data_IF_204909607245
#
_entry.id   IF_204909607245
#
_cell.length_a   1.000
_cell.length_b   1.000
_cell.length_c   1.000
_cell.angle_alpha   90.00
_cell.angle_beta   90.00
_cell.angle_gamma   90.00
#
_symmetry.space_group_name_H-M   'P 1'
#
loop_
_entity.id
_entity.type
_entity.pdbx_description
1 polymer ?
#
# COMPACT_ATOMS: atom_id res chain seq x y z
N UNK A 1 4.93 21.71 -0.22
CA UNK A 1 4.83 20.20 -0.86
C UNK A 1 5.64 20.38 -1.52
N UNK A 2 6.50 19.67 -2.73
CA UNK A 2 6.71 19.30 -3.61
C UNK A 2 6.73 18.03 -4.63
N UNK A 3 6.82 17.99 -5.78
CA UNK A 3 7.01 17.23 -6.63
C UNK A 3 7.70 15.84 -6.48
N UNK A 4 7.31 14.59 -5.96
CA UNK A 4 7.95 13.48 -5.35
C UNK A 4 7.92 13.49 -3.82
N UNK A 5 7.33 13.86 -3.40
CA UNK A 5 7.38 14.06 -2.32
C UNK A 5 6.46 12.83 -1.64
N UNK A 6 6.83 11.74 -0.80
CA UNK A 6 6.09 11.23 -0.18
C UNK A 6 5.25 11.30 0.98
N UNK A 7 4.25 11.32 1.52
CA UNK A 7 3.07 12.04 2.01
C UNK A 7 2.22 11.41 2.83
N UNK A 8 2.15 11.07 4.30
CA UNK A 8 1.53 10.42 4.91
C UNK A 8 -0.35 10.87 4.58
N UNK A 9 -1.03 10.00 5.18
CA UNK A 9 -2.81 10.67 4.90
C UNK A 9 -3.03 9.84 5.76
N UNK A 10 -4.23 10.23 7.26
CA UNK A 10 -5.25 9.69 7.67
C UNK A 10 -6.23 9.43 7.15
N UNK A 11 -7.15 8.42 6.51
CA UNK A 11 -8.26 8.05 6.14
C UNK A 11 -9.21 8.24 7.27
N UNK A 12 -10.39 8.59 6.91
CA UNK A 12 -11.42 8.64 7.80
C UNK A 12 -11.81 7.11 7.99
N UNK A 13 -11.10 6.17 7.46
CA UNK A 13 -11.44 4.94 8.33
C UNK A 13 -10.53 4.55 9.49
N UNK A 14 -9.31 5.43 9.90
CA UNK A 14 -8.36 5.31 10.99
C UNK A 14 -7.57 4.83 10.28
N UNK A 15 -7.20 4.12 8.83
CA UNK A 15 -6.14 3.73 8.46
C UNK A 15 -4.68 4.98 7.97
N UNK A 16 -4.04 4.89 8.03
CA UNK A 16 -2.68 5.72 7.62
C UNK A 16 -2.46 5.46 6.31
N UNK A 17 -2.42 6.05 5.10
CA UNK A 17 -1.94 5.90 3.68
C UNK A 17 -0.64 6.86 3.31
N UNK A 18 0.05 5.85 2.47
CA UNK A 18 1.16 6.74 1.90
C UNK A 18 1.04 7.27 0.29
N UNK A 19 0.79 8.67 0.41
CA UNK A 19 0.51 9.27 -1.58
C UNK A 19 2.06 9.80 -1.60
N UNK A 20 2.04 9.95 -2.70
CA UNK A 20 3.08 10.27 -3.50
C UNK A 20 2.74 11.80 -4.31
N UNK A 21 3.70 13.02 -4.07
CA UNK A 21 3.20 14.11 -4.56
C UNK A 21 3.23 14.10 -6.14
N UNK A 22 2.07 13.93 -7.27
CA UNK A 22 2.72 13.97 -9.02
C UNK A 22 2.33 15.08 -9.38
N UNK A 23 2.06 16.51 -8.98
CA UNK A 23 1.70 17.74 -9.45
C UNK A 23 1.52 18.67 -8.36
N UNK A 24 2.06 20.11 -8.55
CA UNK A 24 1.34 21.00 -7.22
C UNK A 24 1.20 22.47 -8.47
N UNK A 25 0.28 22.65 -8.22
CA UNK A 25 -0.53 24.24 -8.65
C UNK A 25 -0.84 25.26 -6.98
N UNK A 26 -1.05 26.07 -7.55
CA UNK A 26 -1.56 27.24 -6.80
C UNK A 26 -2.13 26.88 -5.84
N UNK A 27 -3.47 26.55 -5.87
CA UNK A 27 -4.31 26.00 -4.95
C UNK A 27 -4.45 24.34 -4.69
N UNK A 28 -3.86 23.37 -5.13
CA UNK A 28 -4.16 22.29 -5.29
C UNK A 28 -2.92 21.13 -5.54
N UNK A 29 -2.99 20.51 -5.17
CA UNK A 29 -2.06 18.93 -5.19
C UNK A 29 -2.67 17.64 -5.50
N UNK A 30 -1.63 17.50 -6.86
CA UNK A 30 -1.93 16.10 -7.03
C UNK A 30 -1.18 14.88 -6.49
N UNK A 31 -2.18 14.07 -5.79
CA UNK A 31 -1.36 12.50 -4.92
C UNK A 31 -1.73 11.42 -5.65
N UNK A 32 -1.17 10.26 -5.80
CA UNK A 32 -0.94 9.04 -6.88
C UNK A 32 -0.61 8.22 -5.41
N UNK A 33 -1.76 7.35 -5.29
CA UNK A 33 -1.79 6.36 -4.05
C UNK A 33 -2.15 4.61 -4.53
N UNK A 34 -1.52 4.76 -5.67
CA UNK A 34 -1.56 3.27 -6.76
C UNK A 34 -0.86 2.96 -5.59
N UNK A 35 -0.41 1.72 -5.26
CA UNK A 35 0.40 0.76 -5.05
C UNK A 35 1.76 0.62 -6.02
N UNK A 36 2.98 0.31 -5.90
CA UNK A 36 4.27 0.50 -7.03
C UNK A 36 3.96 0.06 -7.74
N UNK A 37 3.00 -1.54 -7.90
CA UNK A 37 2.95 -2.56 -9.14
C UNK A 37 1.23 -2.42 -9.67
N UNK A 38 0.43 -1.33 -9.36
CA UNK A 38 -0.39 -1.13 -10.00
C UNK A 38 -0.51 -1.06 -11.29
N UNK A 39 -1.08 -1.54 -12.05
CA UNK A 39 -1.19 -1.35 -13.51
C UNK A 39 0.18 -2.30 -14.42
N UNK A 40 1.08 -2.95 -13.75
CA UNK A 40 1.88 -3.55 -14.19
C UNK A 40 1.70 -5.01 -13.94
N UNK A 41 2.28 -5.47 -15.11
CA UNK A 41 2.60 -7.58 -15.03
C UNK A 41 3.85 -7.44 -14.26
N UNK A 42 3.82 -8.09 -13.25
CA UNK A 42 4.74 -8.69 -12.67
C UNK A 42 4.96 -9.97 -12.25
N UNK A 43 6.44 -10.55 -12.76
CA UNK A 43 6.72 -12.22 -12.11
C UNK A 43 7.22 -12.40 -11.05
N UNK A 44 6.69 -13.16 -9.94
CA UNK A 44 7.28 -13.33 -8.88
C UNK A 44 8.20 -14.92 -8.98
N UNK A 45 9.05 -14.93 -8.55
CA UNK A 45 9.27 -16.57 -8.35
C UNK A 45 9.57 -16.87 -6.76
N UNK A 46 8.52 -17.70 -6.41
CA UNK A 46 8.22 -18.23 -5.13
C UNK A 46 8.93 -19.13 -4.49
N UNK A 47 9.82 -19.66 -3.92
CA UNK A 47 10.07 -21.02 -3.04
C UNK A 47 9.56 -21.14 -1.95
N UNK A 48 8.55 -22.25 -1.35
CA UNK A 48 8.23 -22.27 -0.62
C UNK A 48 8.79 -23.19 0.62
N UNK A 49 9.59 -22.77 1.39
CA UNK A 49 10.68 -23.62 2.29
C UNK A 49 10.08 -24.16 3.26
N UNK A 50 8.70 -24.00 3.91
CA UNK A 50 7.69 -25.03 5.02
C UNK A 50 6.36 -24.83 4.63
N UNK A 51 5.48 -25.86 5.16
CA UNK A 51 3.92 -25.06 5.17
C UNK A 51 3.40 -25.32 7.00
N UNK A 52 2.65 -25.15 7.57
CA UNK A 52 2.61 -25.58 8.70
C UNK A 52 0.87 -25.30 9.10
N UNK A 53 0.48 -26.18 9.67
CA UNK A 53 -0.88 -26.37 10.06
C UNK A 53 -1.27 -24.65 10.34
N UNK A 54 -2.25 -23.81 10.56
CA UNK A 54 -2.30 -22.62 11.08
C UNK A 54 -2.05 -22.63 12.95
N UNK A 55 -1.49 -21.73 13.38
CA UNK A 55 -2.00 -21.51 14.81
C UNK A 55 -3.18 -21.23 15.20
N UNK A 56 -3.49 -21.59 16.92
CA UNK A 56 -4.69 -21.36 17.14
C UNK A 56 -5.16 -19.81 16.92
N UNK A 57 -4.28 -19.35 17.12
CA UNK A 57 -4.52 -17.45 16.78
C UNK A 57 -5.02 -17.09 15.46
N UNK A 58 -4.00 -17.95 14.45
CA UNK A 58 -4.63 -17.44 12.94
C UNK A 58 -5.65 -18.35 12.61
N UNK A 59 -6.18 -18.93 13.21
CA UNK A 59 -7.56 -20.05 12.92
C UNK A 59 -8.71 -19.21 13.29
N UNK A 60 -8.65 -17.99 14.47
CA UNK A 60 -9.55 -17.18 14.52
C UNK A 60 -9.81 -16.30 13.89
N UNK A 61 -9.04 -15.49 13.21
CA UNK A 61 -9.28 -14.93 11.68
C UNK A 61 -10.05 -15.26 10.38
N UNK A 62 -10.46 -16.69 10.53
CA UNK A 62 -10.80 -16.75 9.79
C UNK A 62 -12.01 -17.67 9.68
N UNK A 63 -12.70 -17.53 11.25
CA UNK A 63 -13.97 -18.00 11.67
C UNK A 63 -15.38 -16.79 11.29
#
# INVERSE_FOLDING_TARGET
LEKGALVEFDLPTGEAVAGRIIAVADDDVTVDFNPPLSGRDFRYQIEILAAHPPGAEQQANYG
#
